data_IF_308136645884
#
_entry.id   IF_308136645884
#
_cell.length_a   1.000
_cell.length_b   1.000
_cell.length_c   1.000
_cell.angle_alpha   90.00
_cell.angle_beta   90.00
_cell.angle_gamma   90.00
#
_symmetry.space_group_name_H-M   'P 1'
#
loop_
_entity.id
_entity.type
_entity.pdbx_description
1 polymer ?
#
# COMPACT_ATOMS: atom_id res chain seq x y z
N UNK A 1 -8.22 -19.81 3.85
CA UNK A 1 -7.69 -19.48 2.58
C UNK A 1 -6.87 -17.86 2.38
N UNK A 2 -5.77 -17.55 3.41
CA UNK A 2 -5.25 -16.29 2.86
C UNK A 2 -4.56 -16.22 1.72
N UNK A 3 -5.35 -15.62 0.96
CA UNK A 3 -4.94 -14.65 -0.34
C UNK A 3 -3.76 -14.03 -0.15
N UNK A 4 -2.78 -14.78 -0.62
CA UNK A 4 -1.49 -14.11 -0.53
C UNK A 4 -1.53 -13.03 -1.61
N UNK A 5 -1.42 -11.80 -1.63
CA UNK A 5 -1.08 -11.05 -2.75
C UNK A 5 0.23 -11.10 -3.38
N UNK A 6 -0.30 -11.57 -4.77
CA UNK A 6 0.90 -12.02 -5.25
C UNK A 6 2.20 -11.57 -5.88
N UNK A 7 3.34 -11.57 -5.82
CA UNK A 7 4.92 -10.58 -5.88
C UNK A 7 4.35 -9.29 -6.62
N UNK A 8 3.88 -9.68 -8.28
CA UNK A 8 3.66 -8.96 -9.00
C UNK A 8 2.81 -7.90 -8.69
N UNK A 9 1.43 -8.49 -8.25
CA UNK A 9 0.83 -7.02 -7.57
C UNK A 9 1.29 -6.55 -6.44
N UNK A 10 1.82 -6.65 -5.64
CA UNK A 10 2.91 -6.09 -4.56
C UNK A 10 3.55 -4.99 -5.11
N UNK A 11 4.28 -5.40 -6.21
CA UNK A 11 5.52 -4.71 -6.62
C UNK A 11 4.41 -3.40 -7.81
N UNK A 12 3.23 -3.78 -8.38
CA UNK A 12 2.44 -2.61 -8.29
C UNK A 12 1.79 -1.71 -7.61
N UNK A 13 1.49 -2.27 -6.69
CA UNK A 13 1.14 -1.66 -5.58
C UNK A 13 2.22 -0.40 -4.98
N UNK A 14 3.46 -0.96 -4.47
CA UNK A 14 4.34 -0.25 -4.12
C UNK A 14 4.69 0.92 -5.15
N UNK A 15 4.77 0.62 -6.45
CA UNK A 15 4.96 1.69 -7.49
C UNK A 15 3.94 3.19 -7.32
N UNK A 16 2.31 2.33 -7.62
CA UNK A 16 1.52 3.29 -7.45
C UNK A 16 1.56 4.29 -6.09
N UNK A 17 1.57 3.43 -4.96
CA UNK A 17 2.01 4.01 -3.72
C UNK A 17 3.18 5.32 -3.75
N UNK A 18 4.41 4.63 -4.17
CA UNK A 18 5.42 5.63 -4.22
C UNK A 18 4.88 6.80 -5.32
N UNK A 19 4.25 6.51 -6.39
CA UNK A 19 3.66 7.81 -6.99
C UNK A 19 3.33 8.77 -6.63
N UNK A 20 2.15 8.14 -5.61
CA UNK A 20 1.25 8.96 -4.69
C UNK A 20 1.57 9.57 -3.57
N UNK A 21 2.63 9.49 -2.86
CA UNK A 21 3.30 9.43 -1.89
C UNK A 21 5.25 9.48 -1.90
N UNK A 22 5.16 11.21 -2.80
CA UNK A 22 6.78 11.29 -2.92
C UNK A 22 7.63 11.27 -1.71
N UNK A 23 8.42 10.65 -1.04
CA UNK A 23 8.73 10.53 -0.06
C UNK A 23 8.73 8.61 1.10
N UNK A 24 8.20 8.44 0.62
CA UNK A 24 8.23 6.67 0.90
C UNK A 24 8.74 6.13 -0.21
N UNK A 25 9.48 5.11 0.63
CA UNK A 25 10.70 4.41 0.17
C UNK A 25 10.13 3.04 0.22
N UNK A 26 10.56 1.79 -0.41
CA UNK A 26 10.29 0.83 -1.06
C UNK A 26 10.38 -0.19 0.34
N UNK A 27 11.11 0.02 1.37
CA UNK A 27 11.00 -0.74 2.60
C UNK A 27 10.03 -0.46 3.27
N UNK A 28 9.21 0.78 3.32
CA UNK A 28 8.39 1.13 4.12
C UNK A 28 6.94 -0.13 3.74
N UNK A 29 6.57 0.38 2.01
CA UNK A 29 6.26 -0.33 1.72
C UNK A 29 6.41 -1.53 1.93
N UNK A 30 7.28 -2.33 1.79
CA UNK A 30 7.30 -3.69 1.78
C UNK A 30 7.28 -4.47 2.83
N UNK A 31 6.39 -4.02 3.94
CA UNK A 31 5.36 -4.21 4.92
C UNK A 31 3.75 -4.62 4.74
N UNK A 32 3.85 -4.17 3.49
CA UNK A 32 2.10 -4.62 2.53
C UNK A 32 1.34 -5.75 3.26
N UNK A 33 2.36 -6.96 2.75
CA UNK A 33 1.82 -8.30 3.22
C UNK A 33 2.00 -8.34 4.96
N UNK A 34 2.94 -7.73 5.39
CA UNK A 34 3.15 -7.95 6.89
C UNK A 34 1.80 -7.66 7.84
N UNK A 35 1.88 -6.26 7.50
CA UNK A 35 0.50 -5.40 8.65
C UNK A 35 0.20 -4.17 7.59
N UNK A 36 -1.41 -4.35 7.53
CA UNK A 36 -1.51 -3.02 6.91
C UNK A 36 -1.83 -2.16 7.78
N UNK A 37 -1.66 -2.29 8.74
CA UNK A 37 -1.74 -1.25 9.84
C UNK A 37 -0.10 -0.37 10.11
N UNK A 38 0.91 -1.16 10.08
CA UNK A 38 2.22 -0.46 10.15
C UNK A 38 2.38 0.21 8.92
N UNK A 39 2.14 -0.34 7.74
CA UNK A 39 2.12 0.60 6.22
C UNK A 39 1.61 1.47 6.46
N UNK A 40 0.08 1.74 6.85
CA UNK A 40 -0.23 3.09 7.10
C UNK A 40 0.46 4.00 8.41
N UNK A 41 0.63 3.88 9.44
CA UNK A 41 1.25 4.55 10.32
C UNK A 41 2.49 4.47 9.66
N UNK A 42 3.60 4.05 8.40
CA UNK A 42 4.88 4.68 8.31
C UNK A 42 4.69 5.38 6.98
N UNK A 43 3.56 5.39 6.20
CA UNK A 43 2.83 6.40 4.91
C UNK A 43 2.39 8.02 6.11
N UNK A 44 1.62 7.42 7.02
CA UNK A 44 1.16 8.64 7.37
C UNK A 44 2.18 9.69 8.21
N UNK A 45 2.98 9.04 9.04
CA UNK A 45 4.69 9.29 9.47
C UNK A 45 5.41 10.25 8.57
N UNK A 46 5.49 9.57 7.63
CA UNK A 46 6.75 10.06 6.38
C UNK A 46 5.84 10.93 5.63
N UNK A 47 4.69 10.98 5.36
CA UNK A 47 4.37 11.81 4.45
C UNK A 47 3.02 13.10 5.06
N UNK A 48 3.49 13.11 6.92
CA UNK A 48 2.41 13.71 7.34
C UNK A 48 1.01 13.90 7.08
N UNK A 49 0.57 12.98 6.20
CA UNK A 49 -0.83 12.63 6.05
C UNK A 49 -1.83 11.81 7.34
N UNK A 50 -2.76 12.03 6.96
CA UNK A 50 -3.81 11.06 8.19
C UNK A 50 -3.69 10.12 7.72
N UNK A 51 -3.68 9.13 8.84
CA UNK A 51 -3.91 7.82 8.61
C UNK A 51 -5.28 7.38 8.06
N UNK A 52 -6.40 7.65 8.32
CA UNK A 52 -7.57 7.73 7.50
C UNK A 52 -7.42 7.42 5.98
N UNK A 53 -6.73 9.03 5.36
CA UNK A 53 -6.47 9.43 3.89
C UNK A 53 -5.55 8.04 3.31
N UNK A 54 -4.59 8.26 4.32
CA UNK A 54 -3.74 7.05 3.45
C UNK A 54 -4.42 5.72 3.24
N UNK A 55 -5.01 5.31 4.44
CA UNK A 55 -5.74 3.77 4.61
C UNK A 55 -6.91 3.98 3.11
N UNK A 56 -7.64 5.01 3.00
CA UNK A 56 -8.58 4.89 1.95
C UNK A 56 -7.82 4.75 0.61
N UNK A 57 -6.59 5.31 0.24
CA UNK A 57 -5.87 5.30 -0.96
C UNK A 57 -5.42 4.07 -0.98
N UNK A 58 -4.28 3.26 -0.07
CA UNK A 58 -4.13 2.23 0.14
C UNK A 58 -5.19 1.14 -0.24
N UNK A 59 -6.16 1.07 0.23
CA UNK A 59 -7.06 0.55 0.39
C UNK A 59 -7.49 0.00 -1.27
N UNK A 60 -8.24 1.22 -1.71
CA UNK A 60 -8.40 1.45 -2.78
C UNK A 60 -7.64 1.13 -4.60
N UNK A 61 -6.30 1.38 -4.41
CA UNK A 61 -5.22 0.68 -4.82
C UNK A 61 -4.99 -0.32 -5.06
N UNK A 62 -5.51 -0.97 -3.48
CA UNK A 62 -5.29 -2.79 -3.28
C UNK A 62 -6.78 -3.57 -4.05
N UNK A 63 -7.99 -2.36 -3.46
CA UNK A 63 -9.38 -3.39 -4.41
C UNK A 63 -8.89 -3.22 -5.85
N UNK A 64 -8.73 -1.93 -6.30
CA UNK A 64 -8.20 -2.15 -7.72
C UNK A 64 -7.22 -3.31 -8.48
N UNK A 65 -6.35 -3.70 -7.50
CA UNK A 65 -5.12 -5.00 -8.12
C UNK A 65 -5.78 -6.07 -7.88
N UNK A 66 -6.78 -6.22 -7.08
CA UNK A 66 -7.63 -7.64 -6.85
C UNK A 66 -9.13 -7.63 -7.45
N UNK A 67 -9.55 -6.70 -7.78
CA UNK A 67 -10.38 -6.10 -8.73
C UNK A 67 -10.55 -6.51 -10.56
N UNK A 68 -8.99 -6.31 -10.81
CA UNK A 68 -8.49 -6.47 -12.29
C UNK A 68 -8.58 -8.29 -12.17
N UNK A 69 -8.72 -8.95 -11.49
CA UNK A 69 -8.34 -10.37 -11.79
C UNK A 69 -10.00 -11.13 -12.28
N UNK A 70 -10.74 -10.27 -12.61
CA UNK A 70 -11.73 -11.23 -13.15
C UNK A 70 -12.09 -10.81 -14.74
#
# INVERSE_FOLDING_TARGET
MVRTLNYNKQQELMNELKAEFPGVTDAELQHVNDSFDELINSISLKTQRNKEQVAKIVNGKLERLYSKTI
#
